data_IF_918695247512
#
_entry.id   IF_918695247512
#
_cell.length_a   1.000
_cell.length_b   1.000
_cell.length_c   1.000
_cell.angle_alpha   90.00
_cell.angle_beta   90.00
_cell.angle_gamma   90.00
#
_symmetry.space_group_name_H-M   'P 1'
#
loop_
_entity.id
_entity.type
_entity.pdbx_description
1 polymer ?
#
# COMPACT_ATOMS: atom_id res chain seq x y z
N UNK A 1 21.21 -18.40 5.71
CA UNK A 1 21.20 -17.61 4.43
C UNK A 1 20.05 -16.85 4.14
N UNK A 2 19.55 -18.33 3.72
CA UNK A 2 18.00 -18.03 2.31
C UNK A 2 16.63 -17.29 3.45
N UNK A 3 16.71 -17.78 5.23
CA UNK A 3 15.29 -17.14 5.82
C UNK A 3 15.51 -15.92 6.07
N UNK A 4 16.83 -14.86 6.26
CA UNK A 4 17.31 -13.38 6.22
C UNK A 4 16.48 -12.15 5.02
N UNK A 5 16.52 -13.17 4.08
CA UNK A 5 16.05 -13.42 2.68
C UNK A 5 14.67 -12.84 2.21
N UNK A 6 14.06 -13.38 2.90
CA UNK A 6 11.94 -13.26 3.00
C UNK A 6 12.23 -13.01 4.50
N UNK A 7 12.49 -12.55 5.28
CA UNK A 7 12.35 -11.45 6.55
C UNK A 7 12.42 -10.03 6.35
N UNK A 8 13.60 -10.04 6.08
CA UNK A 8 13.26 -8.44 6.25
C UNK A 8 12.75 -7.69 4.57
N UNK A 9 12.33 -8.26 3.78
CA UNK A 9 11.23 -7.90 2.93
C UNK A 9 10.02 -7.74 3.50
N UNK A 10 9.45 -8.90 4.36
CA UNK A 10 8.58 -9.27 4.91
C UNK A 10 8.22 -7.93 5.90
N UNK A 11 9.14 -7.69 7.18
CA UNK A 11 8.78 -6.76 8.00
C UNK A 11 8.61 -5.15 6.93
N UNK A 12 9.61 -5.28 5.94
CA UNK A 12 9.41 -3.62 4.97
C UNK A 12 7.51 -4.09 4.91
N UNK A 13 7.67 -4.82 4.09
CA UNK A 13 5.95 -4.97 3.26
C UNK A 13 5.33 -4.71 4.44
N UNK A 14 5.04 -5.41 5.77
CA UNK A 14 4.65 -5.14 7.04
C UNK A 14 3.91 -3.82 7.03
N UNK A 15 6.06 -3.23 7.30
CA UNK A 15 5.67 -1.80 7.38
C UNK A 15 5.09 -0.29 6.49
N UNK A 16 5.02 -0.94 5.23
CA UNK A 16 4.93 -0.16 4.87
C UNK A 16 3.04 -0.46 3.83
N UNK A 17 2.66 -1.72 4.48
CA UNK A 17 1.53 -1.70 4.63
C UNK A 17 0.99 -0.66 5.37
N UNK A 18 0.90 -0.81 7.02
CA UNK A 18 0.50 -0.33 7.96
C UNK A 18 0.71 1.25 8.23
N UNK A 19 1.95 1.82 7.39
CA UNK A 19 1.93 3.09 7.15
C UNK A 19 0.95 3.31 6.16
N UNK A 20 0.92 2.60 4.87
CA UNK A 20 -0.38 3.10 4.08
C UNK A 20 -1.87 3.10 4.50
N UNK A 21 -2.09 2.55 5.19
CA UNK A 21 -3.25 2.38 6.50
C UNK A 21 -3.28 3.88 7.31
N UNK A 22 -2.40 4.14 7.64
CA UNK A 22 -2.38 5.12 8.67
C UNK A 22 -3.14 6.14 8.05
N UNK A 23 -1.89 6.68 6.65
CA UNK A 23 -2.10 7.65 5.99
C UNK A 23 -3.63 7.40 5.00
N UNK A 24 -3.84 6.64 5.05
CA UNK A 24 -5.27 5.76 4.26
C UNK A 24 -6.47 6.68 5.75
N UNK A 25 -6.64 6.53 6.62
CA UNK A 25 -7.59 6.96 8.00
C UNK A 25 -7.08 7.99 8.13
N UNK A 26 -5.99 9.16 7.93
CA UNK A 26 -5.72 10.75 7.96
C UNK A 26 -6.43 11.39 6.61
N UNK A 27 -6.62 10.52 5.37
CA UNK A 27 -7.71 10.74 4.14
C UNK A 27 -9.17 10.86 4.37
N UNK A 28 -9.38 10.28 5.56
CA UNK A 28 -10.91 10.72 5.35
C UNK A 28 -11.33 11.73 6.07
N UNK A 29 -10.80 12.71 6.41
CA UNK A 29 -10.92 13.83 6.55
C UNK A 29 -11.04 14.95 5.52
N UNK A 30 -10.61 14.72 4.31
CA UNK A 30 -9.99 15.20 2.86
C UNK A 30 -10.81 14.82 1.79
N UNK A 31 -11.95 13.55 2.47
CA UNK A 31 -12.62 13.70 0.83
C UNK A 31 -13.45 14.36 0.15
N UNK A 32 -13.28 14.52 -0.85
CA UNK A 32 -14.42 15.61 -1.73
C UNK A 32 -15.32 15.23 -1.87
N UNK A 33 -16.39 16.66 -1.89
CA UNK A 33 -17.99 16.03 -2.51
C UNK A 33 -17.52 15.20 -3.34
N UNK A 34 -18.93 14.52 -4.12
CA UNK A 34 -19.96 13.98 -3.23
C UNK A 34 -19.27 12.85 -2.61
N UNK A 35 -18.62 12.33 -2.42
CA UNK A 35 -18.06 11.37 -1.85
C UNK A 35 -17.88 11.15 0.03
N UNK A 36 -18.10 9.87 0.58
CA UNK A 36 -18.62 10.31 2.13
C UNK A 36 -17.11 9.42 2.06
N UNK A 37 -16.39 9.53 3.53
CA UNK A 37 -15.43 8.10 4.09
C UNK A 37 -15.71 6.82 4.08
N UNK A 38 -17.25 6.75 4.74
CA UNK A 38 -17.59 5.54 4.82
C UNK A 38 -17.97 4.73 3.36
N UNK A 39 -18.23 5.80 1.84
CA UNK A 39 -17.96 5.33 0.95
C UNK A 39 -16.66 4.77 0.48
N UNK A 40 -15.26 5.63 0.84
CA UNK A 40 -14.23 4.97 0.26
C UNK A 40 -13.92 3.36 1.40
N UNK A 41 -14.31 2.86 2.45
CA UNK A 41 -13.84 1.84 2.65
C UNK A 41 -14.35 0.38 2.46
N UNK A 42 -15.72 0.84 1.18
CA UNK A 42 -16.21 -0.05 0.75
C UNK A 42 -15.55 -0.37 -1.06
N UNK A 43 -15.51 0.63 -1.10
CA UNK A 43 -14.06 1.44 -2.54
C UNK A 43 -12.93 1.67 -2.32
N UNK A 44 -12.29 0.81 -1.72
CA UNK A 44 -10.58 0.94 -1.55
C UNK A 44 -10.19 1.64 -2.56
N UNK A 45 -10.50 1.28 -3.86
CA UNK A 45 -9.78 1.68 -5.57
C UNK A 45 -9.73 2.74 -5.62
N UNK A 46 -10.77 3.81 -5.10
CA UNK A 46 -11.02 5.00 -5.03
C UNK A 46 -10.19 6.06 -4.09
N UNK A 47 -9.10 5.55 -3.18
CA UNK A 47 -8.04 5.99 -2.93
C UNK A 47 -7.02 6.17 -3.63
N UNK A 48 -6.81 5.66 -4.94
CA UNK A 48 -5.99 5.73 -5.99
C UNK A 48 -6.27 7.25 -6.94
N UNK A 49 -7.50 7.59 -6.81
CA UNK A 49 -7.93 8.30 -7.74
C UNK A 49 -7.45 9.65 -7.31
N UNK A 50 -7.27 10.67 -8.79
CA UNK A 50 -6.26 12.15 -7.64
C UNK A 50 -7.44 12.98 -7.53
N UNK A 51 -8.86 12.29 -7.61
CA UNK A 51 -9.79 13.65 -7.72
C UNK A 51 -11.20 13.01 -6.77
N UNK A 52 -10.14 11.82 -5.30
CA UNK A 52 -10.88 11.28 -4.04
C UNK A 52 -10.80 12.62 -3.20
N UNK A 53 -9.94 13.27 -2.97
CA UNK A 53 -9.52 14.04 -2.26
C UNK A 53 -9.56 15.90 -2.21
N UNK A 54 -9.51 16.40 -1.65
CA UNK A 54 -9.21 18.14 -1.50
C UNK A 54 -7.73 18.27 -1.51
N UNK A 55 -7.77 19.54 -2.09
CA UNK A 55 -6.06 19.85 -2.59
C UNK A 55 -5.90 19.88 -0.58
N UNK A 56 -6.06 19.96 0.40
CA UNK A 56 -5.85 19.97 2.15
C UNK A 56 -4.84 18.31 2.00
N UNK A 57 -5.49 17.37 1.38
CA UNK A 57 -5.39 15.67 1.62
C UNK A 57 -4.15 15.50 0.80
N UNK A 58 -3.44 16.21 -0.41
CA UNK A 58 -2.76 16.03 -1.56
C UNK A 58 -1.64 15.42 -0.90
N UNK A 59 -0.99 16.12 0.22
CA UNK A 59 0.69 15.68 0.61
C UNK A 59 0.51 14.26 1.04
N UNK A 60 -0.77 14.14 2.46
CA UNK A 60 -1.14 12.70 2.78
C UNK A 60 -1.17 11.27 1.76
N UNK A 61 -1.70 11.82 0.52
CA UNK A 61 -2.16 11.19 -0.42
C UNK A 61 -0.89 10.85 -1.03
N UNK A 62 -0.35 11.74 -1.54
CA UNK A 62 1.64 11.17 -1.81
C UNK A 62 1.52 9.99 -1.08
N UNK A 63 2.02 10.44 0.45
CA UNK A 63 2.75 9.31 1.18
C UNK A 63 2.11 7.84 1.38
N UNK A 64 0.36 7.52 1.59
CA UNK A 64 -0.06 6.48 1.12
C UNK A 64 0.11 6.05 0.15
N UNK A 65 0.63 6.62 -0.84
CA UNK A 65 0.89 5.86 -2.59
C UNK A 65 2.10 5.86 -2.50
N UNK A 66 3.20 6.57 -1.90
CA UNK A 66 4.19 5.93 -1.93
C UNK A 66 4.46 4.83 -0.62
N UNK A 67 3.94 4.49 0.22
CA UNK A 67 3.72 3.48 1.17
C UNK A 67 2.93 2.14 0.58
N UNK A 68 1.81 2.18 -0.19
CA UNK A 68 1.23 1.09 -0.67
C UNK A 68 2.18 0.72 -2.13
N UNK A 69 3.33 1.45 -2.61
CA UNK A 69 4.48 1.31 -4.05
C UNK A 69 5.39 0.62 -3.32
N UNK A 70 5.78 0.93 -2.28
CA UNK A 70 6.84 0.16 -1.66
C UNK A 70 6.62 -1.24 -1.28
N UNK A 71 5.46 -1.31 -0.70
CA UNK A 71 4.19 -2.62 -0.16
C UNK A 71 4.33 -3.57 -1.68
N UNK A 72 3.87 -3.01 -2.64
CA UNK A 72 3.74 -3.73 -3.72
C UNK A 72 5.29 -3.97 -4.30
N UNK A 73 6.07 -3.62 -4.15
CA UNK A 73 7.26 -3.71 -4.35
C UNK A 73 8.01 -5.03 -3.59
N UNK A 74 7.81 -4.50 -2.65
CA UNK A 74 8.11 -5.87 -1.43
C UNK A 74 7.19 -6.87 -1.60
N UNK A 75 5.88 -6.99 -1.90
CA UNK A 75 5.49 -8.27 -1.93
C UNK A 75 5.69 -9.21 -3.50
N UNK A 76 5.42 -8.20 -4.25
CA UNK A 76 6.08 -8.39 -5.72
C UNK A 76 7.36 -9.62 -5.62
N UNK A 77 8.00 -8.86 -5.05
CA UNK A 77 9.78 -9.14 -5.56
C UNK A 77 9.70 -10.60 -4.16
N UNK A 78 8.87 -10.88 -3.37
CA UNK A 78 9.16 -11.79 -2.36
C UNK A 78 8.00 -12.70 -3.30
N UNK A 79 6.86 -12.75 -3.90
CA UNK A 79 6.47 -13.80 -4.87
C UNK A 79 7.31 -14.04 -6.01
N UNK A 80 8.02 -13.03 -6.35
CA UNK A 80 8.99 -14.07 -7.55
C UNK A 80 9.98 -14.74 -7.13
N UNK A 81 10.90 -14.09 -5.74
CA UNK A 81 11.94 -15.12 -6.00
C UNK A 81 11.10 -16.51 -4.90
N UNK A 82 10.29 -16.89 -4.52
CA UNK A 82 9.27 -17.49 -4.37
C UNK A 82 9.08 -18.85 -5.69
N UNK A 83 8.37 -17.77 -6.54
CA UNK A 83 8.65 -18.73 -7.49
C UNK A 83 9.73 -18.89 -8.62
N UNK A 84 10.52 -18.93 -8.43
CA UNK A 84 12.18 -18.56 -8.88
C UNK A 84 12.95 -20.10 -8.32
N UNK A 85 12.61 -19.79 -6.70
CA UNK A 85 13.08 -21.04 -6.07
C UNK A 85 12.24 -22.53 -5.98
N UNK A 86 11.06 -22.17 -6.28
CA UNK A 86 10.30 -23.33 -7.02
C UNK A 86 10.09 -23.85 -8.00
N UNK A 87 10.65 -23.00 -8.92
CA UNK A 87 11.23 -23.66 -10.65
C UNK A 87 12.31 -24.11 -10.49
N UNK A 88 13.04 -23.99 -9.65
CA UNK A 88 14.96 -24.38 -9.09
C UNK A 88 14.77 -25.68 -8.71
N UNK A 89 13.62 -25.81 -7.75
CA UNK A 89 13.57 -27.27 -6.70
C UNK A 89 12.47 -28.31 -7.53
N UNK A 90 12.27 -28.12 -8.62
CA UNK A 90 11.27 -29.10 -9.14
C UNK A 90 11.85 -29.59 -10.37
#
# INVERSE_FOLDING_TARGET
MVAWLMILPGLLALGAWLSAAFHAFLLLPHVAPPRTAFSLLFQGFRFFQPDTFLPSGHAIHRRMLISMGLFVLCVGGLAAVGALSAALSG
#
